data_IF_626836025450
#
_entry.id   IF_626836025450
#
_cell.length_a   1.000
_cell.length_b   1.000
_cell.length_c   1.000
_cell.angle_alpha   90.00
_cell.angle_beta   90.00
_cell.angle_gamma   90.00
#
_symmetry.space_group_name_H-M   'P 1'
#
loop_
_entity.id
_entity.type
_entity.pdbx_description
1 polymer ?
#
# COMPACT_ATOMS: atom_id res chain seq x y z
N UNK A 1 -12.43 9.25 8.83
CA UNK A 1 -13.69 8.69 8.70
C UNK A 1 -14.62 9.24 8.00
N UNK A 2 -15.70 8.85 7.65
CA UNK A 2 -16.57 9.51 6.28
C UNK A 2 -17.80 9.87 7.13
N UNK A 3 -18.48 9.51 7.85
CA UNK A 3 -19.54 9.79 8.37
C UNK A 3 -19.74 9.25 10.39
N UNK A 4 -20.14 10.84 11.16
CA UNK A 4 -19.54 10.32 12.84
C UNK A 4 -21.46 10.76 12.91
N UNK A 5 -21.92 10.04 14.03
CA UNK A 5 -23.11 9.92 14.46
C UNK A 5 -24.48 10.62 13.32
N UNK A 6 -24.59 10.12 12.30
CA UNK A 6 -25.54 10.77 11.28
C UNK A 6 -25.04 12.01 10.75
N UNK A 7 -23.57 12.50 10.83
CA UNK A 7 -23.51 13.75 9.52
C UNK A 7 -22.66 13.32 8.86
N UNK A 8 -22.56 13.29 7.75
CA UNK A 8 -21.89 13.01 6.42
C UNK A 8 -20.44 14.19 6.38
N UNK A 9 -19.32 13.01 6.23
CA UNK A 9 -18.40 14.10 6.35
C UNK A 9 -17.44 14.12 5.50
N UNK A 10 -18.05 13.23 4.15
CA UNK A 10 -17.32 13.20 2.69
C UNK A 10 -16.48 14.73 2.34
N UNK A 11 -17.40 15.41 2.65
CA UNK A 11 -17.15 16.93 1.61
C UNK A 11 -15.92 17.56 2.91
N UNK A 12 -15.81 16.86 3.66
CA UNK A 12 -14.73 17.84 4.68
C UNK A 12 -13.54 17.27 4.64
N UNK A 13 -12.14 18.48 4.71
CA UNK A 13 -11.08 17.78 4.41
C UNK A 13 -10.61 16.84 5.33
N UNK A 14 -9.33 16.31 4.59
CA UNK A 14 -8.93 14.36 5.43
C UNK A 14 -8.12 15.17 6.66
N UNK A 15 -7.73 16.35 7.35
CA UNK A 15 -7.38 16.46 7.91
C UNK A 15 -8.81 16.39 9.42
N UNK A 16 -9.08 17.27 9.03
CA UNK A 16 -10.92 17.28 9.97
C UNK A 16 -11.21 15.86 10.06
N UNK A 17 -11.48 14.67 9.34
CA UNK A 17 -12.02 13.74 8.88
C UNK A 17 -10.91 12.40 9.44
N UNK A 18 -9.64 12.76 10.08
CA UNK A 18 -8.77 12.36 10.74
C UNK A 18 -8.59 12.72 12.69
N UNK A 19 -8.73 13.78 12.94
CA UNK A 19 -9.09 14.21 14.31
C UNK A 19 -10.36 13.72 14.52
N UNK A 20 -11.67 13.60 13.81
CA UNK A 20 -13.09 12.96 14.43
C UNK A 20 -12.68 11.41 14.32
N UNK A 21 -11.78 10.64 13.62
CA UNK A 21 -11.51 9.50 13.75
C UNK A 21 -10.78 9.48 14.76
N UNK A 22 -9.66 10.42 15.25
CA UNK A 22 -8.82 9.59 16.87
C UNK A 22 -9.52 10.02 17.80
N UNK A 23 -10.29 10.68 17.78
CA UNK A 23 -11.63 11.48 19.10
C UNK A 23 -12.12 10.10 19.26
N UNK A 24 -12.56 9.14 18.17
CA UNK A 24 -13.63 7.92 18.40
C UNK A 24 -12.78 7.24 18.79
N UNK A 25 -11.78 6.87 18.36
CA UNK A 25 -10.92 6.08 18.56
C UNK A 25 -10.07 5.71 19.72
N UNK A 26 -9.71 6.77 20.40
CA UNK A 26 -9.39 7.20 21.69
C UNK A 26 -10.28 6.13 22.88
N UNK A 27 -11.20 5.81 22.88
CA UNK A 27 -11.95 4.50 23.64
C UNK A 27 -11.64 3.20 22.97
N UNK A 28 -11.28 3.18 21.53
CA UNK A 28 -11.41 1.58 21.08
C UNK A 28 -10.47 0.63 21.66
N UNK A 29 -11.03 -0.88 21.58
CA UNK A 29 -10.11 -1.94 21.71
C UNK A 29 -9.06 -1.94 21.16
N UNK A 30 -7.97 -2.95 21.76
CA UNK A 30 -6.78 -2.64 21.12
C UNK A 30 -6.77 -3.51 19.39
N UNK A 31 -7.82 -4.55 19.20
CA UNK A 31 -8.19 -5.19 17.79
C UNK A 31 -8.34 -4.35 16.68
N UNK A 32 -8.97 -3.32 17.35
CA UNK A 32 -9.26 -2.04 16.43
C UNK A 32 -8.03 -1.10 16.05
N UNK A 33 -7.00 -1.38 15.88
CA UNK A 33 -5.75 -0.51 15.51
C UNK A 33 -6.09 0.09 14.68
N UNK A 34 -5.55 1.61 14.42
CA UNK A 34 -5.50 2.32 13.86
C UNK A 34 -4.66 2.45 12.83
N UNK A 35 -5.04 2.89 11.49
CA UNK A 35 -3.79 2.96 10.65
C UNK A 35 -2.67 4.10 11.23
N UNK A 36 -1.22 3.71 11.08
CA UNK A 36 -0.52 5.57 10.99
C UNK A 36 0.10 5.87 9.45
N UNK A 37 -0.24 6.93 10.25
CA UNK A 37 -0.03 8.27 9.62
C UNK A 37 1.18 9.38 9.63
N UNK A 38 1.69 9.87 8.79
CA UNK A 38 2.66 10.84 9.26
C UNK A 38 2.29 12.17 8.04
N UNK A 39 2.83 13.38 9.40
CA UNK A 39 2.64 14.73 7.81
C UNK A 39 4.05 15.07 7.87
N UNK A 40 5.10 14.25 8.39
CA UNK A 40 6.18 14.10 8.29
C UNK A 40 7.05 13.45 6.95
N UNK A 41 7.90 14.09 6.13
CA UNK A 41 8.34 13.75 5.19
C UNK A 41 9.19 12.56 5.14
N UNK A 42 10.25 12.80 6.31
CA UNK A 42 11.39 12.02 6.67
C UNK A 42 10.84 10.85 7.72
N UNK A 43 10.07 11.36 8.30
CA UNK A 43 9.60 10.02 8.88
C UNK A 43 8.73 8.86 7.71
N UNK A 44 8.05 9.36 6.85
CA UNK A 44 7.64 8.84 5.69
C UNK A 44 8.34 8.18 5.40
N UNK A 45 9.95 8.61 4.81
CA UNK A 45 10.73 7.57 4.16
C UNK A 45 11.25 6.40 4.80
N UNK A 46 11.56 7.01 6.38
CA UNK A 46 12.16 5.94 6.89
C UNK A 46 10.73 4.68 7.03
N UNK A 47 9.60 5.08 6.79
CA UNK A 47 8.47 3.56 6.63
C UNK A 47 8.66 3.24 5.38
N UNK A 48 8.95 3.63 4.34
CA UNK A 48 8.90 3.25 2.97
C UNK A 48 9.90 2.52 2.82
N UNK A 49 11.11 2.78 3.47
CA UNK A 49 12.69 1.88 3.63
C UNK A 49 12.64 0.20 4.85
N UNK A 50 11.71 0.81 6.06
CA UNK A 50 11.53 -0.30 6.87
C UNK A 50 10.45 -1.01 6.73
N UNK A 51 9.67 -0.57 6.98
CA UNK A 51 8.74 -1.35 7.05
C UNK A 51 8.20 -2.63 5.63
N UNK A 52 8.70 -2.64 4.81
CA UNK A 52 8.88 -3.45 3.74
C UNK A 52 9.14 -4.85 4.31
N UNK A 53 10.11 -4.68 5.21
CA UNK A 53 10.60 -5.84 6.38
C UNK A 53 9.60 -6.54 6.88
N UNK A 54 8.64 -5.94 7.60
CA UNK A 54 7.66 -6.05 8.03
C UNK A 54 5.92 -6.30 7.56
N UNK A 55 6.38 -6.49 5.72
CA UNK A 55 5.23 -6.90 4.49
C UNK A 55 4.26 -5.64 4.78
N UNK A 56 4.92 -4.34 4.73
CA UNK A 56 4.00 -2.73 4.66
C UNK A 56 4.74 -3.02 3.05
N UNK A 57 4.33 -2.95 1.92
CA UNK A 57 4.57 -2.72 0.42
C UNK A 57 4.14 -1.55 0.22
N UNK A 58 3.49 -0.75 0.37
CA UNK A 58 2.89 0.43 -0.06
C UNK A 58 2.38 1.31 1.25
N UNK A 59 3.11 3.11 0.66
CA UNK A 59 2.24 3.68 0.82
C UNK A 59 1.51 4.78 0.40
N UNK A 60 0.36 5.16 1.03
CA UNK A 60 -0.60 5.73 0.16
C UNK A 60 -0.69 7.28 0.98
N UNK A 61 -0.47 8.48 -0.51
CA UNK A 61 -0.13 9.44 0.34
C UNK A 61 -1.53 10.44 -0.42
N UNK A 62 -1.35 11.53 0.92
CA UNK A 62 -3.08 11.82 0.64
C UNK A 62 -3.37 13.36 0.94
N UNK A 63 -3.77 14.06 -0.13
CA UNK A 63 -3.73 15.70 0.38
C UNK A 63 -4.52 15.92 1.73
N UNK A 64 -4.23 16.47 2.80
CA UNK A 64 -4.66 16.86 3.81
C UNK A 64 -5.69 17.95 3.28
N UNK A 65 -6.06 18.91 2.16
CA UNK A 65 -7.12 19.19 2.20
C UNK A 65 -8.14 18.92 1.42
N UNK A 66 -7.87 17.61 0.72
CA UNK A 66 -8.24 16.61 -0.09
C UNK A 66 -10.01 16.01 0.35
N UNK A 67 -11.22 16.29 -0.25
CA UNK A 67 -12.45 15.63 0.28
C UNK A 67 -11.83 14.38 -0.09
N UNK A 68 -13.31 13.40 0.59
CA UNK A 68 -13.65 12.48 0.21
C UNK A 68 -14.13 12.09 -1.42
N UNK A 69 -13.62 11.30 -2.58
CA UNK A 69 -14.47 11.30 -3.80
C UNK A 69 -14.32 9.73 -4.01
N UNK A 70 -15.65 9.27 -3.51
CA UNK A 70 -16.21 7.67 -4.05
C UNK A 70 -15.62 7.51 -5.30
N UNK A 71 -15.09 6.64 -5.56
CA UNK A 71 -14.71 5.62 -7.12
C UNK A 71 -14.32 7.02 -7.67
N UNK A 72 -12.86 7.89 -7.30
CA UNK A 72 -12.19 8.80 -8.54
C UNK A 72 -10.86 8.52 -8.07
N UNK A 73 -9.88 8.41 -8.76
CA UNK A 73 -8.52 7.99 -8.40
C UNK A 73 -8.46 9.70 -7.67
N UNK A 74 -7.43 9.92 -6.56
CA UNK A 74 -7.09 10.90 -5.66
C UNK A 74 -6.10 10.78 -5.04
N UNK A 75 -5.50 9.69 -4.82
CA UNK A 75 -4.83 8.76 -3.91
C UNK A 75 -3.53 8.61 -4.47
N UNK A 76 -2.16 9.12 -3.79
CA UNK A 76 -1.04 7.93 -4.58
C UNK A 76 -0.74 7.10 -4.08
N UNK A 77 -0.26 5.91 -4.35
CA UNK A 77 0.09 4.68 -4.09
C UNK A 77 1.99 4.38 -4.25
N UNK A 78 2.54 4.85 -3.19
CA UNK A 78 4.14 4.69 -3.59
C UNK A 78 4.23 3.49 -3.38
N UNK A 79 4.75 2.69 -4.20
CA UNK A 79 5.24 0.65 -4.09
C UNK A 79 6.21 0.87 -4.13
N UNK A 80 7.17 -0.04 -3.45
CA UNK A 80 8.23 -0.76 -3.68
C UNK A 80 8.30 -1.74 -4.95
N UNK A 81 9.23 -0.99 -5.71
CA UNK A 81 9.66 -1.83 -7.08
C UNK A 81 11.13 -2.93 -6.98
N UNK A 82 10.79 -4.27 -6.74
CA UNK A 82 11.91 -5.54 -6.28
C UNK A 82 11.87 -5.92 -7.48
N UNK A 83 13.02 -5.90 -8.62
CA UNK A 83 13.39 -6.51 -9.34
C UNK A 83 14.51 -7.83 -9.41
N UNK A 84 14.36 -9.20 -9.82
CA UNK A 84 14.97 -9.74 -9.83
C UNK A 84 15.04 -10.31 -11.19
N UNK A 85 16.74 -10.88 -11.43
CA UNK A 85 17.04 -11.30 -12.67
C UNK A 85 16.55 -13.23 -12.21
N UNK A 86 16.12 -13.36 -13.69
CA UNK A 86 15.41 -14.47 -13.69
C UNK A 86 15.49 -15.05 -15.40
N UNK A 87 15.58 -16.62 -15.75
CA UNK A 87 16.05 -17.30 -17.05
C UNK A 87 14.28 -17.41 -17.52
N UNK A 88 14.35 -17.18 -18.62
CA UNK A 88 13.14 -17.99 -19.33
C UNK A 88 13.25 -19.26 -19.26
N UNK A 89 12.56 -19.98 -18.85
CA UNK A 89 12.97 -21.57 -19.00
C UNK A 89 12.01 -22.26 -20.24
N UNK A 90 10.77 -21.94 -20.58
CA UNK A 90 10.05 -22.09 -21.54
C UNK A 90 9.39 -20.88 -22.13
N UNK A 91 8.77 -20.93 -23.62
CA UNK A 91 8.02 -19.74 -24.12
C UNK A 91 6.92 -20.92 -25.14
N UNK A 92 5.74 -20.25 -24.50
CA UNK A 92 4.59 -21.08 -25.19
C UNK A 92 3.78 -20.26 -26.10
N UNK A 93 3.25 -19.31 -25.22
CA UNK A 93 2.51 -18.11 -25.69
C UNK A 93 3.82 -16.62 -25.27
N UNK A 94 4.22 -15.90 -26.46
CA UNK A 94 4.92 -14.76 -25.75
C UNK A 94 4.69 -13.61 -24.36
N UNK A 95 2.84 -13.76 -24.10
CA UNK A 95 2.49 -13.11 -22.62
C UNK A 95 2.46 -14.11 -21.85
N UNK A 96 2.89 -15.37 -21.65
CA UNK A 96 2.77 -15.73 -20.91
C UNK A 96 4.20 -16.71 -20.74
N UNK A 97 5.44 -16.21 -19.54
CA UNK A 97 6.51 -17.03 -19.36
C UNK A 97 6.97 -17.69 -18.40
N UNK A 98 7.74 -19.02 -18.46
CA UNK A 98 7.96 -19.76 -17.26
C UNK A 98 8.86 -18.73 -17.06
N UNK A 99 8.70 -18.47 -15.50
CA UNK A 99 10.20 -18.49 -14.97
C UNK A 99 11.21 -18.90 -14.48
N UNK A 100 12.77 -19.11 -14.49
CA UNK A 100 13.37 -20.08 -13.28
C UNK A 100 14.74 -19.19 -12.88
N UNK A 101 15.01 -19.37 -11.88
CA UNK A 101 16.16 -19.02 -11.23
C UNK A 101 17.42 -19.97 -11.83
N UNK A 102 18.70 -19.60 -12.17
CA UNK A 102 19.74 -20.52 -12.25
C UNK A 102 20.61 -20.03 -11.19
N UNK A 103 21.04 -21.14 -10.45
CA UNK A 103 22.01 -21.29 -9.13
C UNK A 103 23.03 -22.34 -9.76
N UNK A 104 24.22 -22.18 -8.59
CA UNK A 104 25.08 -23.24 -9.26
C UNK A 104 24.61 -24.94 -9.23
N UNK A 105 23.38 -25.30 -8.74
CA UNK A 105 22.66 -26.69 -8.91
C UNK A 105 21.59 -26.74 -9.69
N UNK A 106 21.68 -25.74 -11.04
CA UNK A 106 20.71 -25.65 -12.27
C UNK A 106 19.65 -24.81 -12.42
N UNK A 107 18.85 -25.28 -13.27
CA UNK A 107 17.76 -24.08 -13.19
C UNK A 107 16.39 -24.89 -12.33
N UNK A 108 16.18 -23.93 -11.62
CA UNK A 108 15.05 -23.67 -10.44
C UNK A 108 13.99 -23.20 -10.81
N UNK A 109 12.31 -23.13 -10.65
CA UNK A 109 11.15 -22.09 -11.22
C UNK A 109 11.21 -21.97 -10.15
N UNK A 110 11.19 -20.66 -10.66
CA UNK A 110 11.52 -18.91 -9.57
C UNK A 110 10.01 -18.90 -8.89
N UNK A 111 10.03 -18.50 -7.61
CA UNK A 111 8.91 -18.42 -7.05
C UNK A 111 7.66 -17.37 -7.78
N UNK A 112 6.45 -18.03 -7.43
CA UNK A 112 5.77 -16.64 -8.13
C UNK A 112 5.49 -15.66 -7.61
N UNK A 113 6.08 -14.62 -8.84
CA UNK A 113 5.70 -13.44 -8.58
C UNK A 113 3.95 -12.77 -8.07
N UNK A 114 3.76 -12.82 -7.24
CA UNK A 114 2.89 -11.94 -6.90
C UNK A 114 2.60 -10.50 -7.60
N UNK A 115 2.35 -10.22 -8.69
CA UNK A 115 2.07 -9.12 -9.29
C UNK A 115 0.25 -9.27 -9.23
N UNK A 116 -0.05 -7.78 -8.62
CA UNK A 116 -1.65 -7.39 -8.65
C UNK A 116 -1.55 -6.91 -9.78
N UNK A 117 -2.79 -6.85 -11.13
CA UNK A 117 -3.03 -6.17 -11.86
C UNK A 117 -3.14 -5.00 -11.86
N UNK A 118 -2.77 -3.85 -12.46
CA UNK A 118 -2.92 -2.44 -12.26
C UNK A 118 -4.51 -1.94 -13.30
#
# INVERSE_FOLDING_TARGET
>A
MLADAGLDLTGRPLRHRRTRLEDLHAGAPAALAGCPQTQDVDLARVWFDELAVTGVDVLVVKDLDGLYRPGRAGWWKLKRRVTTEAIIGAVDDPRVLLLGRLDDRGLRPAPAARGDPS
#
